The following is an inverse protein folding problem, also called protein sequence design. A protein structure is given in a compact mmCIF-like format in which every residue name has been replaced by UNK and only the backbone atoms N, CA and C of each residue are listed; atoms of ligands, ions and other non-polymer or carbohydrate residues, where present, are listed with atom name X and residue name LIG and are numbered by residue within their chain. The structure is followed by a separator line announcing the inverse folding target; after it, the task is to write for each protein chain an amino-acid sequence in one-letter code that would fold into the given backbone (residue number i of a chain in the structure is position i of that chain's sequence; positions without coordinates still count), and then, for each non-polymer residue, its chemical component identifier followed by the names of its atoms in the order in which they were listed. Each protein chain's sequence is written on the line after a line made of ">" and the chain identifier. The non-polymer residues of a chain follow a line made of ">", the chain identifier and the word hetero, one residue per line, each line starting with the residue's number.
data_IF_721485470260
#
_entry.id   IF_721485470260
#
_cell.length_a   1.000
_cell.length_b   1.000
_cell.length_c   1.000
_cell.angle_alpha   90.00
_cell.angle_beta   90.00
_cell.angle_gamma   90.00
#
_symmetry.space_group_name_H-M   'P 1'
#
loop_
_entity.id
_entity.type
_entity.pdbx_description
1 polymer ?
#
# COMPACT_ATOMS: atom_id res chain seq x y z
N UNK A 1 34.69 1.24 -6.01
CA UNK A 1 35.88 0.65 -5.43
C UNK A 1 35.93 1.62 -4.63
N UNK A 2 36.27 0.77 -2.75
CA UNK A 2 36.31 1.71 -1.48
C UNK A 2 34.72 2.05 -0.90
N UNK A 3 34.89 0.62 0.15
CA UNK A 3 35.37 0.47 1.46
C UNK A 3 34.83 -0.28 2.15
N UNK A 4 35.65 -1.41 3.15
CA UNK A 4 35.20 -2.24 3.74
C UNK A 4 35.24 -1.81 5.13
N UNK A 5 34.29 -1.06 5.79
CA UNK A 5 34.55 -0.78 7.35
C UNK A 5 34.06 -1.92 8.05
N UNK A 6 35.04 -2.73 8.66
CA UNK A 6 34.53 -4.11 9.77
C UNK A 6 34.98 -2.86 10.94
N UNK A 7 33.44 -2.56 11.48
CA UNK A 7 33.33 -1.99 13.26
C UNK A 7 33.29 -3.46 13.66
N UNK A 8 34.40 -3.70 14.67
CA UNK A 8 33.99 -4.80 15.47
C UNK A 8 33.54 -4.16 17.03
N UNK A 9 32.68 -4.83 17.39
CA UNK A 9 31.91 -4.51 18.54
C UNK A 9 30.92 -5.37 18.92
N UNK A 10 31.55 -6.20 19.68
CA UNK A 10 30.60 -7.56 20.76
C UNK A 10 29.81 -8.17 19.69
N UNK A 11 30.19 -9.77 19.36
CA UNK A 11 29.20 -10.91 19.08
C UNK A 11 28.51 -10.77 18.17
N UNK A 12 28.65 -10.31 17.50
CA UNK A 12 28.66 -10.28 15.72
C UNK A 12 28.98 -10.07 14.30
N UNK A 13 29.53 -10.58 13.91
CA UNK A 13 30.29 -10.77 12.51
C UNK A 13 29.47 -9.97 11.56
N UNK A 14 29.07 -9.05 11.14
CA UNK A 14 28.36 -8.52 10.44
C UNK A 14 29.05 -7.25 9.12
N UNK A 15 29.10 -8.01 8.12
CA UNK A 15 29.10 -7.56 6.94
C UNK A 15 28.56 -6.27 6.04
N UNK A 16 28.78 -5.32 5.73
CA UNK A 16 27.76 -4.29 5.82
C UNK A 16 28.43 -3.32 4.17
N UNK A 17 27.98 -2.72 3.38
CA UNK A 17 28.09 -2.50 1.78
C UNK A 17 27.52 -0.68 1.96
N UNK A 18 28.72 -0.17 1.80
CA UNK A 18 27.84 1.73 1.88
C UNK A 18 28.56 2.43 0.19
N UNK A 19 27.74 3.29 -0.15
CA UNK A 19 28.25 3.85 -1.14
C UNK A 19 27.39 5.45 -0.96
N UNK A 20 28.45 6.41 -0.96
CA UNK A 20 28.45 7.52 -0.54
C UNK A 20 27.24 7.95 0.41
N UNK A 21 28.02 7.04 1.57
CA UNK A 21 27.32 7.42 3.11
C UNK A 21 25.74 6.36 3.22
N UNK A 22 25.00 5.56 2.48
CA UNK A 22 24.04 5.48 2.09
C UNK A 22 24.43 3.72 1.93
N UNK A 23 23.56 3.32 2.86
CA UNK A 23 23.93 1.26 2.68
C UNK A 23 23.29 0.63 1.21
N UNK A 24 24.26 0.44 0.46
CA UNK A 24 24.46 -0.21 -0.87
C UNK A 24 24.89 -1.11 -1.23
N UNK A 25 24.77 -2.39 -2.10
CA UNK A 25 25.86 -2.60 -2.65
C UNK A 25 24.93 -3.28 -4.52
N UNK A 26 26.10 -3.63 -4.90
CA UNK A 26 26.15 -3.41 -6.32
C UNK A 26 25.98 -4.85 -6.90
N UNK A 27 26.09 -5.59 -7.73
CA UNK A 27 25.50 -6.88 -8.38
C UNK A 27 24.30 -7.88 -7.44
N UNK A 28 23.69 -7.62 -7.71
CA UNK A 28 22.44 -8.64 -6.64
C UNK A 28 22.64 -8.59 -5.28
N UNK A 29 23.43 -8.51 -4.67
CA UNK A 29 24.13 -9.04 -3.41
C UNK A 29 23.89 -8.22 -2.14
N UNK A 30 23.06 -8.61 -0.89
CA UNK A 30 22.69 -8.10 -0.21
C UNK A 30 24.11 -6.82 0.66
N UNK A 31 23.26 -5.73 0.49
CA UNK A 31 23.91 -4.53 1.66
C UNK A 31 24.44 -4.95 3.44
N UNK A 32 23.64 -5.52 3.73
CA UNK A 32 24.05 -6.45 4.94
C UNK A 32 23.72 -7.58 5.18
N UNK A 33 24.85 -8.25 5.36
CA UNK A 33 24.92 -9.63 5.83
C UNK A 33 25.27 -9.92 7.90
N UNK A 34 24.30 -10.30 8.43
CA UNK A 34 24.23 -10.60 9.88
C UNK A 34 24.72 -12.08 10.20
N UNK A 35 25.61 -12.55 11.23
CA UNK A 35 26.26 -13.84 11.72
C UNK A 35 25.71 -14.69 11.66
N UNK A 36 24.12 -14.27 11.99
CA UNK A 36 22.85 -15.65 12.39
C UNK A 36 22.45 -15.54 10.57
N UNK A 37 23.39 -15.38 9.81
CA UNK A 37 23.15 -15.44 8.22
C UNK A 37 21.81 -14.99 7.80
N UNK A 38 21.06 -13.71 8.35
CA UNK A 38 20.06 -12.85 7.90
C UNK A 38 20.60 -12.00 6.98
N UNK A 39 20.29 -11.82 5.63
CA UNK A 39 20.41 -10.79 4.93
C UNK A 39 19.38 -9.91 4.10
N UNK A 40 20.27 -8.54 4.12
CA UNK A 40 19.13 -7.36 4.25
C UNK A 40 19.95 -6.91 2.34
N UNK A 41 19.17 -6.19 1.71
CA UNK A 41 19.30 -5.77 0.26
C UNK A 41 18.69 -4.34 0.22
N UNK A 42 19.87 -3.21 -0.25
CA UNK A 42 20.01 -1.87 0.26
C UNK A 42 19.41 -1.25 -0.83
N UNK A 43 19.03 -0.12 -1.77
CA UNK A 43 19.46 0.68 -2.90
C UNK A 43 19.14 1.82 -2.41
N UNK A 44 20.59 2.82 -2.17
CA UNK A 44 20.81 4.01 -1.89
C UNK A 44 20.26 4.57 -0.12
N UNK A 45 20.47 3.72 0.73
CA UNK A 45 19.84 3.65 2.02
C UNK A 45 18.47 3.14 1.98
N UNK A 46 17.76 2.95 1.45
CA UNK A 46 16.42 1.92 1.25
C UNK A 46 16.34 0.41 0.94
N UNK A 47 15.67 0.03 2.13
CA UNK A 47 15.52 -1.47 1.38
C UNK A 47 14.70 -1.82 0.57
N UNK A 48 15.08 -2.65 -0.91
CA UNK A 48 14.84 -2.94 -1.74
C UNK A 48 15.72 -3.47 -2.38
N UNK A 49 14.76 -4.56 -2.94
CA UNK A 49 15.67 -5.64 -3.83
C UNK A 49 14.35 -5.84 -5.21
N UNK A 50 15.22 -5.90 -6.22
CA UNK A 50 14.68 -5.68 -8.34
C UNK A 50 14.53 -7.48 -8.25
N UNK A 51 13.39 -7.94 -8.79
CA UNK A 51 13.20 -9.16 -9.41
C UNK A 51 12.39 -10.12 -8.43
N UNK A 52 11.59 -9.21 -8.19
CA UNK A 52 10.51 -10.33 -6.88
C UNK A 52 11.00 -11.16 -5.99
N UNK A 53 12.25 -10.44 -5.47
CA UNK A 53 13.27 -11.11 -4.60
C UNK A 53 12.68 -10.10 -3.32
N UNK A 54 12.72 -10.97 -2.05
CA UNK A 54 12.81 -10.01 -0.75
C UNK A 54 14.08 -9.78 0.01
N UNK A 55 13.58 -8.32 0.12
CA UNK A 55 15.03 -7.31 0.39
C UNK A 55 14.79 -7.48 1.96
N UNK A 56 14.55 -8.15 2.68
CA UNK A 56 15.08 -9.37 3.81
C UNK A 56 14.71 -10.38 3.81
N UNK A 57 15.83 -11.38 4.04
CA UNK A 57 16.01 -13.02 4.25
C UNK A 57 16.51 -13.06 5.57
N UNK A 58 15.64 -13.65 6.46
CA UNK A 58 15.61 -14.21 7.79
C UNK A 58 16.42 -15.41 8.05
N UNK A 59 17.42 -15.58 8.87
CA UNK A 59 17.87 -17.35 9.30
C UNK A 59 17.07 -17.78 9.53
N UNK A 60 15.81 -17.41 10.18
CA UNK A 60 14.74 -18.59 9.96
C UNK A 60 13.94 -19.02 9.23
N UNK A 61 13.99 -18.56 8.42
CA UNK A 61 13.40 -18.22 7.09
C UNK A 61 11.99 -17.34 6.51
N UNK A 62 12.36 -16.47 7.26
CA UNK A 62 10.31 -15.82 7.16
C UNK A 62 11.40 -14.67 6.04
N UNK A 63 10.60 -13.82 5.39
CA UNK A 63 10.84 -13.43 3.78
C UNK A 63 10.09 -11.84 4.26
N UNK A 64 10.58 -10.84 3.92
CA UNK A 64 10.24 -9.45 3.56
C UNK A 64 10.52 -9.01 2.28
N UNK A 65 9.34 -8.21 1.85
CA UNK A 65 9.79 -7.40 0.55
C UNK A 65 9.82 -5.72 0.63
N UNK A 66 10.70 -5.11 -0.10
CA UNK A 66 10.42 -3.65 0.18
C UNK A 66 10.47 -3.15 -1.31
N UNK A 67 9.78 -2.02 -1.37
CA UNK A 67 9.49 -0.72 -2.26
C UNK A 67 10.40 0.25 -1.20
N UNK A 68 10.92 0.98 -1.98
CA UNK A 68 11.91 2.70 -1.75
C UNK A 68 12.02 2.62 0.52
N UNK A 69 12.13 1.08 1.13
CA UNK A 69 11.90 1.29 1.80
C UNK A 69 10.86 1.01 2.98
N UNK A 70 9.86 1.41 2.05
CA UNK A 70 8.53 0.48 2.69
C UNK A 70 7.85 -0.84 1.88
N UNK A 71 7.38 -1.56 3.06
CA UNK A 71 6.65 -3.05 2.68
C UNK A 71 6.16 -3.00 1.51
N UNK A 72 6.18 -3.53 1.05
CA UNK A 72 5.58 -3.58 -0.61
C UNK A 72 5.65 -4.60 -1.36
N UNK A 73 4.66 -5.34 -2.36
CA UNK A 73 5.14 -6.27 -3.07
C UNK A 73 3.90 -6.24 -4.36
N UNK A 74 4.54 -6.16 -5.15
CA UNK A 74 3.37 -6.53 -6.44
C UNK A 74 2.71 -7.63 -6.71
N UNK A 75 1.52 -7.28 -7.35
CA UNK A 75 0.74 -8.89 -8.06
C UNK A 75 0.08 -9.60 -6.83
N UNK A 76 -0.69 -8.67 -5.83
CA UNK A 76 -1.28 -9.18 -4.97
C UNK A 76 -0.38 -10.22 -3.89
N UNK A 77 0.82 -10.39 -4.03
CA UNK A 77 1.92 -11.01 -2.97
C UNK A 77 2.02 -11.07 -1.91
N UNK A 78 2.20 -11.64 -1.09
CA UNK A 78 2.63 -11.01 0.32
C UNK A 78 3.50 -10.57 0.91
N UNK A 79 3.84 -9.12 1.16
CA UNK A 79 5.04 -8.39 1.46
C UNK A 79 5.68 -9.04 2.83
N UNK A 80 5.23 -9.87 3.32
CA UNK A 80 6.02 -10.85 4.35
C UNK A 80 5.76 -12.19 4.48
N UNK A 81 6.29 -12.68 4.68
CA UNK A 81 6.20 -14.38 4.84
C UNK A 81 7.03 -15.12 5.94
N UNK A 82 5.81 -15.30 6.94
CA UNK A 82 6.53 -16.14 7.75
C UNK A 82 6.21 -17.49 7.41
N UNK A 83 7.61 -18.23 8.03
CA UNK A 83 7.87 -19.80 7.89
C UNK A 83 6.25 -20.61 9.29
N UNK A 84 6.10 -19.85 9.95
CA UNK A 84 4.82 -20.41 10.21
C UNK A 84 3.46 -20.51 9.95
N UNK A 85 3.88 -20.05 8.14
CA UNK A 85 2.08 -19.72 7.18
C UNK A 85 1.82 -18.79 7.60
N UNK A 86 1.91 -17.32 8.31
CA UNK A 86 1.01 -16.51 8.12
C UNK A 86 1.80 -15.31 6.74
N UNK A 87 1.17 -15.02 6.24
CA UNK A 87 1.22 -13.66 5.61
C UNK A 87 0.56 -12.75 5.77
N UNK A 88 1.18 -11.31 5.23
CA UNK A 88 0.68 -10.08 5.40
C UNK A 88 1.24 -9.56 4.30
N UNK A 89 0.32 -8.50 3.69
CA UNK A 89 -0.17 -8.32 2.62
C UNK A 89 -0.10 -6.42 2.71
N UNK A 90 0.71 -5.89 1.90
CA UNK A 90 1.29 -4.58 2.00
C UNK A 90 1.15 -4.28 0.68
N UNK A 91 1.05 -2.64 0.55
CA UNK A 91 1.31 -1.75 -0.70
C UNK A 91 1.82 -0.11 -0.49
N UNK A 92 2.81 -0.07 -0.87
CA UNK A 92 3.37 1.43 -0.42
C UNK A 92 3.69 1.30 1.24
N UNK A 93 3.59 0.75 1.50
CA UNK A 93 3.91 0.55 3.45
C UNK A 93 2.12 0.26 4.07
N UNK A 94 1.30 0.28 3.45
CA UNK A 94 -0.57 0.52 3.95
C UNK A 94 -0.61 -1.22 4.19
N UNK A 95 -1.14 -1.52 5.09
CA UNK A 95 -1.51 -2.74 5.03
C UNK A 95 -2.96 -3.22 4.54
N UNK A 96 -3.08 -4.62 3.85
CA UNK A 96 -4.43 -4.47 3.94
C UNK A 96 -5.01 -6.50 3.50
N UNK A 97 -6.54 -6.40 3.31
CA UNK A 97 -6.68 -7.60 3.62
C UNK A 97 -7.37 -8.03 2.13
N UNK A 98 -6.45 -9.20 2.10
CA UNK A 98 -7.16 -9.60 0.46
C UNK A 98 -8.39 -10.85 0.68
N UNK A 99 -9.63 -10.64 0.21
CA UNK A 99 -10.95 -11.02 0.26
C UNK A 99 -11.20 -11.42 -1.66
N UNK A 100 -10.91 -12.73 -1.92
CA UNK A 100 -10.86 -13.24 -3.64
C UNK A 100 -10.00 -12.30 -4.02
N UNK A 101 -10.07 -11.49 -4.80
CA UNK A 101 -9.20 -10.35 -5.69
C UNK A 101 -9.30 -8.83 -4.94
N UNK A 102 -10.82 -8.61 -3.82
CA UNK A 102 -10.42 -7.30 -3.52
C UNK A 102 -10.05 -6.50 -2.12
N UNK A 103 -8.95 -5.85 -2.47
CA UNK A 103 -8.21 -5.07 -1.46
C UNK A 103 -9.08 -4.59 -0.20
N UNK A 104 -9.22 -4.39 1.14
CA UNK A 104 -9.73 -3.89 2.18
C UNK A 104 -8.30 -3.19 2.52
N UNK A 105 -8.74 -1.91 3.12
CA UNK A 105 -7.65 -1.19 4.18
C UNK A 105 -8.21 -0.51 5.65
N UNK A 106 -8.05 -1.13 6.26
CA UNK A 106 -8.55 -0.60 7.57
C UNK A 106 -7.75 0.37 8.39
N UNK A 107 -8.37 1.02 9.08
CA UNK A 107 -7.61 1.54 10.60
C UNK A 107 -7.90 1.91 11.56
N UNK A 108 -7.94 1.34 12.39
CA UNK A 108 -8.37 0.91 14.28
C UNK A 108 -9.74 0.25 13.63
N UNK A 109 -9.55 -1.30 13.09
CA UNK A 109 -10.82 -1.57 12.62
C UNK A 109 -12.17 -1.40 12.08
N UNK A 110 -11.76 0.05 11.44
CA UNK A 110 -12.79 0.10 10.80
C UNK A 110 -12.25 0.94 8.93
N UNK A 111 -13.16 0.29 8.04
CA UNK A 111 -12.53 0.97 6.47
C UNK A 111 -12.51 2.28 6.68
N UNK A 112 -10.48 2.78 6.44
CA UNK A 112 -10.36 4.36 6.20
C UNK A 112 -9.47 4.01 5.66
N UNK A 113 -9.00 4.69 4.79
CA UNK A 113 -7.62 5.44 4.15
C UNK A 113 -7.87 6.78 3.75
N UNK A 114 -6.85 7.62 3.79
CA UNK A 114 -6.58 8.70 3.86
C UNK A 114 -6.74 9.50 2.61
N UNK A 115 -5.65 9.09 1.38
CA UNK A 115 -6.19 9.71 0.61
C UNK A 115 -6.37 8.80 -0.94
N UNK A 116 -6.39 7.50 -0.92
CA UNK A 116 -6.73 6.45 -1.57
C UNK A 116 -7.90 5.65 -1.22
N UNK A 117 -8.70 4.54 -1.84
CA UNK A 117 -9.67 3.76 -1.76
C UNK A 117 -8.97 2.60 -0.76
N UNK A 118 -10.26 2.78 0.44
CA UNK A 118 -10.61 2.02 1.47
C UNK A 118 -10.92 0.51 0.94
N UNK A 119 -11.14 0.44 -0.37
CA UNK A 119 -11.66 -0.62 -0.78
C UNK A 119 -11.32 -0.56 -2.79
N UNK A 120 -10.89 -1.50 -2.84
CA UNK A 120 -10.24 -1.73 -4.11
C UNK A 120 -10.56 -2.89 -4.98
N UNK A 121 -12.05 -2.68 -5.43
CA UNK A 121 -12.67 -4.07 -6.27
C UNK A 121 -11.50 -4.54 -7.62
N UNK A 122 -12.03 -5.94 -7.80
CA UNK A 122 -11.17 -6.73 -8.85
C UNK A 122 -11.96 -6.14 -10.14
N UNK A 123 -13.69 -5.71 -10.19
CA UNK A 123 -13.64 -5.31 -11.44
C UNK A 123 -13.39 -4.12 -11.65
N UNK A 124 -12.19 -3.56 -10.57
CA UNK A 124 -12.13 -2.07 -11.16
C UNK A 124 -12.64 -1.06 -10.22
N UNK A 125 -13.82 -1.25 -9.54
CA UNK A 125 -14.24 -0.14 -8.70
C UNK A 125 -13.81 0.33 -7.44
N UNK A 126 -13.82 1.42 -6.82
CA UNK A 126 -13.14 2.18 -6.07
C UNK A 126 -14.16 2.73 -5.07
N UNK A 127 -14.14 2.06 -3.38
CA UNK A 127 -14.50 3.13 -2.51
C UNK A 127 -13.90 3.58 -1.54
N UNK A 128 -13.93 5.06 -1.57
CA UNK A 128 -13.05 5.52 -0.52
C UNK A 128 -13.78 5.98 0.45
N UNK A 129 -13.40 5.87 1.81
CA UNK A 129 -14.07 5.30 3.14
C UNK A 129 -12.91 6.19 3.73
N UNK A 130 -13.79 6.64 4.92
CA UNK A 130 -13.00 7.52 6.17
C UNK A 130 -13.53 7.67 7.50
N UNK A 131 -12.92 6.57 8.52
CA UNK A 131 -13.10 6.17 10.15
C UNK A 131 -15.15 5.57 9.88
N UNK A 132 -14.96 4.66 8.76
CA UNK A 132 -16.35 3.79 8.58
C UNK A 132 -17.16 4.06 8.08
N UNK A 133 -17.10 5.19 6.87
CA UNK A 133 -18.42 5.95 6.50
C UNK A 133 -17.33 6.62 4.84
N UNK A 134 -18.56 6.50 3.90
CA UNK A 134 -18.14 6.65 2.47
C UNK A 134 -17.51 8.52 2.68
N UNK A 135 -16.53 8.74 2.43
CA UNK A 135 -16.58 10.26 2.09
C UNK A 135 -14.94 10.40 1.35
N UNK A 136 -15.08 11.47 0.54
CA UNK A 136 -13.81 12.06 -0.52
C UNK A 136 -13.65 13.32 0.03
N UNK A 137 -12.63 14.07 0.17
CA UNK A 137 -12.54 15.80 0.45
C UNK A 137 -12.18 16.35 -0.89
N UNK A 138 -12.08 15.40 -1.96
CA UNK A 138 -11.48 15.88 -3.59
C UNK A 138 -11.82 14.59 -4.19
N UNK A 139 -13.15 14.63 -4.61
CA UNK A 139 -13.77 13.76 -5.76
C UNK A 139 -15.07 13.20 -5.37
N UNK A 140 -15.28 12.04 -5.83
CA UNK A 140 -16.30 11.25 -5.94
C UNK A 140 -15.54 10.12 -4.69
N UNK A 141 -16.49 9.32 -3.94
CA UNK A 141 -15.99 8.47 -2.87
C UNK A 141 -16.34 7.31 -3.36
N UNK A 142 -17.22 6.96 -4.25
CA UNK A 142 -17.50 5.66 -4.90
C UNK A 142 -17.29 5.74 -7.03
N UNK A 143 -16.41 5.29 -6.95
CA UNK A 143 -15.70 5.44 -8.41
C UNK A 143 -16.29 3.90 -9.11
N UNK A 144 -17.08 3.92 -10.27
CA UNK A 144 -17.42 2.56 -10.98
C UNK A 144 -16.04 2.75 -12.07
N UNK A 145 -16.08 1.25 -12.37
CA UNK A 145 -15.41 0.73 -13.77
C UNK A 145 -15.89 1.02 -14.70
N UNK A 146 -17.28 1.40 -15.24
CA UNK A 146 -18.28 1.75 -16.42
C UNK A 146 -17.88 3.26 -16.26
N UNK A 147 -17.46 4.40 -15.07
CA UNK A 147 -16.89 5.87 -15.26
C UNK A 147 -18.26 6.17 -14.52
N UNK A 148 -19.54 5.82 -13.92
CA UNK A 148 -20.25 6.45 -12.57
C UNK A 148 -19.27 6.18 -11.68
N UNK A 149 -20.22 8.00 -11.14
CA UNK A 149 -20.08 8.25 -9.79
C UNK A 149 -20.31 8.73 -8.73
N UNK A 150 -20.37 8.30 -7.64
CA UNK A 150 -21.05 8.72 -6.39
C UNK A 150 -20.19 9.56 -5.37
N UNK A 151 -20.79 11.27 -5.07
CA UNK A 151 -20.26 11.98 -4.37
C UNK A 151 -20.61 11.78 -2.70
N UNK A 152 -19.92 11.16 -1.61
CA UNK A 152 -19.95 11.24 -0.35
C UNK A 152 -19.16 12.40 0.47
N UNK A 153 -19.94 12.56 1.67
CA UNK A 153 -18.91 13.06 2.65
C UNK A 153 -19.71 12.59 3.89
N UNK A 154 -18.72 12.31 4.30
CA UNK A 154 -19.31 11.49 5.59
C UNK A 154 -20.39 11.14 6.11
N UNK A 155 -20.89 9.99 5.07
CA UNK A 155 -21.66 8.69 5.01
C UNK A 155 -22.79 9.58 4.09
N UNK A 156 -22.59 10.28 4.06
CA UNK A 156 -23.85 11.64 3.61
C UNK A 156 -23.69 11.90 1.84
N UNK A 157 -24.43 11.70 0.89
CA UNK A 157 -24.52 12.23 -0.32
C UNK A 157 -24.56 13.58 -0.77
N UNK A 158 -23.35 13.92 -0.64
CA UNK A 158 -23.36 15.93 -1.13
C UNK A 158 -22.15 16.00 -2.07
N UNK A 159 -22.64 17.04 -2.90
CA UNK A 159 -21.92 17.54 -4.26
C UNK A 159 -21.96 19.18 -4.01
N UNK A 160 -21.53 19.93 -3.73
CA UNK A 160 -21.86 21.64 -3.69
C UNK A 160 -22.11 22.03 -4.83
N UNK A 161 -20.94 21.99 -5.90
CA UNK A 161 -21.19 22.64 -7.25
C UNK A 161 -21.21 21.16 -8.39
N UNK A 162 -22.49 20.41 -8.30
CA UNK A 162 -23.07 19.15 -9.06
C UNK A 162 -23.75 18.08 -8.98
N UNK A 163 -23.81 16.96 -9.44
CA UNK A 163 -25.01 16.01 -8.83
C UNK A 163 -23.51 14.85 -8.11
N UNK A 164 -24.65 14.90 -7.05
CA UNK A 164 -23.82 14.17 -6.19
C UNK A 164 -23.90 12.63 -6.66
N UNK A 165 -25.01 11.72 -7.77
CA UNK A 165 -24.49 10.77 -8.24
C UNK A 165 -24.77 10.65 -9.77
N UNK A 166 -23.81 10.37 -10.40
CA UNK A 166 -23.69 10.31 -12.26
C UNK A 166 -23.83 8.84 -12.62
N UNK A 167 -25.06 8.61 -12.70
CA UNK A 167 -25.05 7.39 -13.36
C UNK A 167 -25.55 7.41 -15.29
N UNK A 168 -24.56 6.93 -15.87
CA UNK A 168 -24.74 7.14 -17.66
C UNK A 168 -25.05 8.62 -17.75
N UNK A 169 -26.06 8.78 -18.33
CA UNK A 169 -26.51 10.50 -18.82
C UNK A 169 -27.07 10.87 -17.89
N UNK A 170 -27.43 9.89 -16.40
CA UNK A 170 -28.85 10.43 -15.05
C UNK A 170 -27.58 11.07 -14.10
N UNK A 171 -28.01 12.59 -14.08
CA UNK A 171 -26.97 13.60 -12.32
C UNK A 171 -28.43 13.55 -11.63
N UNK A 172 -28.15 12.49 -10.40
CA UNK A 172 -29.40 12.91 -9.25
C UNK A 172 -28.70 14.03 -8.57
N UNK A 173 -29.47 14.96 -8.16
CA UNK A 173 -29.11 15.98 -7.09
C UNK A 173 -29.35 15.72 -5.52
N UNK A 174 -28.46 16.08 -4.58
CA UNK A 174 -28.82 15.72 -3.10
C UNK A 174 -28.63 17.12 -2.13
N UNK A 175 -29.33 17.37 -1.65
CA UNK A 175 -28.86 18.33 -0.37
C UNK A 175 -29.33 17.77 0.85
N UNK A 176 -28.48 17.98 1.95
CA UNK A 176 -28.10 17.15 3.11
C UNK A 176 -28.74 16.11 3.26
N UNK A 177 -28.62 14.80 1.94
CA UNK A 177 -28.77 13.34 1.66
C UNK A 177 -29.88 13.19 1.24
N UNK A 178 -30.82 13.95 1.11
CA UNK A 178 -32.37 13.95 0.44
C UNK A 178 -32.23 14.38 -1.02
N UNK A 179 -32.67 13.31 -1.59
CA UNK A 179 -33.27 13.88 -2.84
C UNK A 179 -33.66 15.34 -3.40
N UNK A 180 -33.41 15.58 -4.45
CA UNK A 180 -33.82 17.22 -4.60
C UNK A 180 -34.39 16.73 -6.00
N UNK A 181 -33.40 16.51 -7.37
CA UNK A 181 -33.91 16.02 -8.39
C UNK A 181 -32.73 15.61 -9.15
N UNK A 182 -33.43 14.85 -10.42
CA UNK A 182 -32.97 14.45 -11.32
C UNK A 182 -32.74 15.30 -12.93
N UNK A 183 -31.49 15.10 -13.49
CA UNK A 183 -31.62 15.94 -14.75
C UNK A 183 -31.01 14.78 -15.65
N UNK A 184 -31.09 14.85 -16.93
CA UNK A 184 -30.57 14.21 -17.88
C UNK A 184 -29.48 14.88 -18.76
N UNK A 185 -28.30 14.58 -19.18
CA UNK A 185 -27.21 15.10 -20.21
C UNK A 185 -27.61 14.79 -21.30
#
# INVERSE_FOLDING_TARGET
>A
MKSLLIKPLGLSVCRQWWKDGKKHRYKKLPALEKSNGTKEWWVNGLKHRDGDLPAVEYSNGNKEWYFEGKNHRDNDLPAIVLVGGFEYFFCHGEQYILEGKTKFFYHLGVLSRKKLPAIEFSNGDKEYWFNGRLHREKGPAVEYSNGDKEYWHFGVRHRTRGPAVIIGKKNYYFKNGKFVKLIND
#
